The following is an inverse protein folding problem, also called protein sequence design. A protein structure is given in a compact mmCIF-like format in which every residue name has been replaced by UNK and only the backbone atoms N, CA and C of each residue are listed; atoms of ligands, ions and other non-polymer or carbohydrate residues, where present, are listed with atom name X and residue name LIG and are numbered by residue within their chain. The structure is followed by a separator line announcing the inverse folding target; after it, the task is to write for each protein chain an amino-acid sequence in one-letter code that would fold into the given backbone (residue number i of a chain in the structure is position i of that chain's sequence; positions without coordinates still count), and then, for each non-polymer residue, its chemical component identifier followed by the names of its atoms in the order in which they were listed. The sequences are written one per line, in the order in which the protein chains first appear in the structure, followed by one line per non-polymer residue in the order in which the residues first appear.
data_IF_446062504328
#
_entry.id   IF_446062504328
#
_cell.length_a   1.000
_cell.length_b   1.000
_cell.length_c   1.000
_cell.angle_alpha   90.00
_cell.angle_beta   90.00
_cell.angle_gamma   90.00
#
_symmetry.space_group_name_H-M   'P 1'
#
loop_
_entity.id
_entity.type
_entity.pdbx_description
1 polymer ?
#
# COMPACT_ATOMS: atom_id res chain seq x y z
N UNK A 1 -6.36 -14.67 -16.42
CA UNK A 1 -6.53 -14.15 -16.21
C UNK A 1 -8.49 -13.48 -15.88
N UNK A 2 -8.89 -13.72 -14.83
CA UNK A 2 -10.49 -13.44 -15.14
C UNK A 2 -11.14 -12.04 -14.35
N UNK A 3 -11.95 -11.75 -15.58
CA UNK A 3 -12.87 -10.56 -15.77
C UNK A 3 -14.37 -10.58 -15.43
N UNK A 4 -14.78 -10.14 -14.36
CA UNK A 4 -16.16 -10.25 -13.84
C UNK A 4 -16.58 -9.22 -14.34
N UNK A 5 -17.81 -9.30 -14.87
CA UNK A 5 -19.11 -8.06 -14.48
C UNK A 5 -19.61 -8.33 -13.47
N UNK A 6 -20.30 -7.05 -12.83
CA UNK A 6 -20.66 -6.77 -11.69
C UNK A 6 -21.65 -5.71 -11.70
N UNK A 7 -22.95 -6.17 -11.84
CA UNK A 7 -24.33 -5.06 -11.68
C UNK A 7 -24.40 -4.04 -10.52
N UNK A 8 -24.38 -2.79 -11.19
CA UNK A 8 -24.54 -1.83 -9.82
C UNK A 8 -26.09 -2.07 -9.67
N UNK A 9 -25.99 -2.89 -8.10
CA UNK A 9 -27.66 -3.44 -7.73
C UNK A 9 -27.24 -2.81 -6.15
N UNK A 10 -28.73 -2.17 -5.25
CA UNK A 10 -28.52 -1.83 -4.38
C UNK A 10 -27.81 -2.83 -3.12
N UNK A 11 -27.90 -3.86 -3.54
CA UNK A 11 -27.29 -4.69 -2.54
C UNK A 11 -25.64 -4.77 -2.27
N UNK A 12 -25.17 -5.03 -4.00
CA UNK A 12 -24.10 -4.82 -4.08
C UNK A 12 -23.49 -3.66 -3.88
N UNK A 13 -23.68 -2.33 -4.01
CA UNK A 13 -23.41 -1.00 -3.39
C UNK A 13 -23.21 -0.66 -2.04
N UNK A 14 -24.38 -1.44 -1.37
CA UNK A 14 -24.51 -1.43 0.16
C UNK A 14 -23.21 -2.32 0.75
N UNK A 15 -23.06 -3.77 0.64
CA UNK A 15 -21.94 -4.58 0.67
C UNK A 15 -20.48 -3.99 0.25
N UNK A 16 -20.35 -3.47 -0.85
CA UNK A 16 -19.18 -2.68 -1.48
C UNK A 16 -18.38 -1.06 -0.43
N UNK A 17 -19.40 -0.45 0.01
CA UNK A 17 -19.52 0.54 0.55
C UNK A 17 -18.98 0.39 2.39
N UNK A 18 -19.98 -0.88 2.91
CA UNK A 18 -19.48 -1.30 3.93
C UNK A 18 -18.24 -1.74 4.00
N UNK A 19 -17.77 -2.38 2.94
CA UNK A 19 -16.07 -2.96 2.90
C UNK A 19 -15.35 -1.97 2.79
N UNK A 20 -15.56 -0.67 1.99
CA UNK A 20 -14.92 0.53 1.91
C UNK A 20 -14.67 1.02 3.02
N UNK A 21 -15.85 1.49 4.08
CA UNK A 21 -15.46 2.27 4.84
C UNK A 21 -14.83 1.39 6.47
N UNK A 22 -14.93 0.02 6.47
CA UNK A 22 -14.37 -0.99 7.29
C UNK A 22 -12.58 -0.96 6.71
N UNK A 23 -12.81 -0.74 6.03
CA UNK A 23 -11.06 -0.78 5.41
C UNK A 23 -10.16 0.95 5.61
N UNK A 24 -11.18 1.64 5.76
CA UNK A 24 -10.76 3.18 6.02
C UNK A 24 -10.77 3.33 7.61
N UNK A 25 -11.38 2.88 8.18
CA UNK A 25 -11.49 2.75 9.36
C UNK A 25 -10.42 1.83 10.49
N UNK A 26 -9.93 1.15 9.93
CA UNK A 26 -8.83 0.01 10.24
C UNK A 26 -7.56 0.82 10.10
N UNK A 27 -7.28 1.26 8.86
CA UNK A 27 -6.32 1.45 8.06
C UNK A 27 -5.48 2.49 8.47
N UNK A 28 -6.64 4.11 8.93
CA UNK A 28 -6.26 5.22 9.54
C UNK A 28 -5.27 5.14 10.77
N UNK A 29 -5.73 4.47 11.52
CA UNK A 29 -5.00 4.15 12.67
C UNK A 29 -3.38 3.51 12.43
N UNK A 30 -3.36 2.92 11.43
CA UNK A 30 -1.86 2.11 10.72
C UNK A 30 -1.01 2.89 10.54
N UNK A 31 -1.79 3.69 9.48
CA UNK A 31 -0.86 4.95 8.90
C UNK A 31 -0.56 5.73 9.76
N UNK A 32 -1.37 6.27 10.44
CA UNK A 32 -0.68 7.13 11.64
C UNK A 32 0.47 6.81 12.33
N UNK A 33 0.28 5.40 12.93
CA UNK A 33 1.36 4.67 13.26
C UNK A 33 2.87 4.57 12.55
N UNK A 34 2.19 4.50 11.66
CA UNK A 34 3.25 4.17 10.33
C UNK A 34 4.07 5.88 10.15
N UNK A 35 3.07 6.78 10.00
CA UNK A 35 3.90 7.93 10.43
C UNK A 35 4.77 8.26 11.17
N UNK A 36 3.78 8.55 12.55
CA UNK A 36 4.73 7.95 13.94
C UNK A 36 5.91 7.71 14.06
N UNK A 37 6.14 6.48 13.57
CA UNK A 37 6.95 5.64 13.18
C UNK A 37 8.27 6.41 11.97
N UNK A 38 7.79 6.83 11.08
CA UNK A 38 8.81 7.14 9.71
C UNK A 38 9.39 8.71 10.59
N UNK A 39 8.48 9.48 10.98
CA UNK A 39 8.92 10.74 11.97
C UNK A 39 10.20 10.51 12.85
N UNK A 40 10.36 9.41 13.59
CA UNK A 40 10.87 8.87 14.77
C UNK A 40 12.64 8.73 14.32
N UNK A 41 12.32 7.64 12.97
CA UNK A 41 13.29 7.35 11.83
C UNK A 41 14.01 8.41 11.48
N UNK A 42 13.48 9.18 10.99
CA UNK A 42 14.25 10.49 10.99
C UNK A 42 14.94 11.35 11.73
N UNK A 43 13.86 11.74 13.23
CA UNK A 43 14.81 12.10 13.84
C UNK A 43 15.92 11.28 14.33
N UNK A 44 15.95 10.17 14.56
CA UNK A 44 17.14 9.43 14.92
C UNK A 44 18.19 9.49 13.86
N UNK A 45 17.79 9.74 12.50
CA UNK A 45 18.40 9.60 11.69
C UNK A 45 19.47 10.89 11.33
N UNK A 46 18.94 12.14 11.64
CA UNK A 46 19.42 13.41 11.78
C UNK A 46 20.03 13.49 12.91
N UNK A 47 19.89 12.77 13.91
CA UNK A 47 20.71 13.29 15.48
C UNK A 47 22.55 12.07 15.13
N UNK A 48 22.11 11.40 14.41
CA UNK A 48 23.27 10.56 14.16
C UNK A 48 23.90 11.38 13.22
N UNK A 49 23.52 11.80 12.02
CA UNK A 49 24.38 12.56 11.30
C UNK A 49 24.78 13.77 11.74
N UNK A 50 23.93 14.78 13.29
CA UNK A 50 24.73 15.72 13.28
C UNK A 50 26.22 15.27 14.03
N UNK A 51 25.65 13.72 15.28
CA UNK A 51 27.04 13.57 15.49
C UNK A 51 27.87 12.77 14.78
N UNK A 52 27.99 12.05 13.31
CA UNK A 52 29.22 11.87 12.50
C UNK A 52 29.53 13.00 12.11
N UNK A 53 29.01 14.92 11.54
CA UNK A 53 29.49 15.74 11.36
C UNK A 53 30.03 16.53 13.04
N UNK A 54 30.11 16.45 13.94
CA UNK A 54 30.09 17.10 15.08
C UNK A 54 32.03 16.48 15.01
N UNK A 55 31.77 14.89 14.90
CA UNK A 55 33.17 13.96 14.93
C UNK A 55 34.12 14.31 14.09
N UNK A 56 33.70 14.73 12.57
CA UNK A 56 34.46 15.46 11.62
C UNK A 56 34.98 17.08 12.15
N UNK A 57 34.48 17.78 12.50
CA UNK A 57 35.06 19.01 13.51
C UNK A 57 36.30 19.33 14.41
N UNK A 58 36.37 17.44 15.05
CA UNK A 58 36.95 17.78 16.51
C UNK A 58 38.54 17.63 16.06
N UNK A 59 39.09 17.91 15.41
CA UNK A 59 40.16 17.88 14.57
C UNK A 59 40.76 19.82 14.96
N UNK A 60 42.17 19.83 15.14
CA UNK A 60 42.82 20.94 15.38
C UNK A 60 42.86 22.40 17.03
N UNK A 61 43.12 21.41 17.39
CA UNK A 61 43.89 22.28 18.20
C UNK A 61 44.58 21.40 19.27
N UNK A 62 46.34 21.94 18.75
CA UNK A 62 47.27 20.97 19.29
C UNK A 62 47.88 22.12 20.49
N UNK A 63 47.29 21.21 21.67
CA UNK A 63 47.54 21.95 23.22
C UNK A 63 48.32 20.63 23.90
N UNK A 64 49.53 20.82 24.44
CA UNK A 64 50.04 19.75 25.16
C UNK A 64 49.01 19.60 26.33
N UNK A 65 49.11 18.50 27.22
CA UNK A 65 48.66 17.95 28.07
C UNK A 65 47.57 17.45 28.37
N UNK A 66 47.93 16.33 29.01
CA UNK A 66 46.59 14.77 29.27
C UNK A 66 45.47 14.57 28.23
N UNK A 67 45.49 13.34 27.82
CA UNK A 67 44.62 12.56 27.15
C UNK A 67 43.94 11.79 27.71
N UNK A 68 42.60 12.55 28.09
CA UNK A 68 41.83 11.97 28.85
C UNK A 68 40.35 12.19 28.24
N UNK A 69 40.55 11.76 26.61
CA UNK A 69 39.57 11.70 25.59
C UNK A 69 39.03 10.39 24.82
N UNK A 70 38.06 9.70 24.92
CA UNK A 70 37.80 8.81 23.89
C UNK A 70 36.77 7.53 24.29
N UNK A 71 36.73 7.41 25.48
CA UNK A 71 35.50 6.58 25.74
C UNK A 71 34.17 6.97 25.71
N UNK A 72 33.90 8.13 25.83
CA UNK A 72 32.58 8.84 25.91
C UNK A 72 32.20 8.72 24.37
N UNK A 73 32.65 9.02 23.44
CA UNK A 73 32.34 9.60 21.76
C UNK A 73 31.65 7.83 21.38
N UNK A 74 32.55 7.23 22.14
CA UNK A 74 32.44 5.57 21.27
C UNK A 74 31.12 5.10 22.12
N UNK A 75 30.76 5.22 22.80
CA UNK A 75 29.73 4.87 23.99
C UNK A 75 28.32 5.59 23.30
N UNK A 76 28.47 7.16 23.22
CA UNK A 76 27.57 7.55 22.52
C UNK A 76 27.29 7.85 21.30
N UNK A 77 27.86 7.15 20.43
CA UNK A 77 27.78 6.36 18.81
C UNK A 77 27.16 5.60 18.96
N UNK A 78 27.93 4.42 19.65
CA UNK A 78 27.16 3.23 19.82
C UNK A 78 25.54 3.10 19.99
N UNK A 79 25.18 3.75 20.98
CA UNK A 79 23.31 4.35 21.43
C UNK A 79 22.90 5.09 20.56
N UNK A 80 23.17 5.89 19.95
CA UNK A 80 22.71 6.98 18.56
C UNK A 80 22.85 5.90 17.60
N UNK A 81 23.46 4.81 17.36
CA UNK A 81 22.77 3.93 15.96
C UNK A 81 22.25 2.47 16.25
N UNK A 82 21.98 2.31 17.73
CA UNK A 82 20.89 1.40 18.41
C UNK A 82 19.90 2.22 18.32
N UNK A 83 19.61 3.77 18.56
CA UNK A 83 18.12 3.87 18.54
C UNK A 83 18.13 3.82 16.83
N UNK A 84 18.80 4.37 15.85
CA UNK A 84 19.06 4.33 14.71
C UNK A 84 17.96 2.87 14.29
N UNK A 85 18.69 1.44 14.81
CA UNK A 85 18.16 0.57 14.39
C UNK A 85 17.03 0.04 15.08
N UNK A 86 16.60 0.29 16.30
CA UNK A 86 14.96 0.17 16.75
C UNK A 86 14.33 0.85 15.92
N UNK A 87 14.88 1.73 16.04
CA UNK A 87 13.68 3.00 15.21
C UNK A 87 13.05 2.69 13.52
N UNK A 88 14.22 1.88 12.55
CA UNK A 88 14.03 0.78 11.65
C UNK A 88 13.61 -0.12 11.97
N UNK A 89 13.17 -0.47 12.89
CA UNK A 89 12.95 -1.95 13.54
C UNK A 89 11.07 -1.65 13.29
N UNK A 90 11.05 -0.53 13.94
CA UNK A 90 9.72 0.00 14.60
C UNK A 90 8.77 0.56 13.00
N UNK A 91 9.64 0.81 11.94
CA UNK A 91 9.50 1.58 10.99
C UNK A 91 8.44 0.20 9.85
N UNK A 92 9.80 -1.18 9.93
CA UNK A 92 9.29 -1.99 9.63
C UNK A 92 8.11 -2.85 10.10
N UNK A 93 7.64 -3.14 11.17
CA UNK A 93 6.54 -2.91 11.29
C UNK A 93 5.38 -2.35 11.58
N UNK A 94 4.97 -1.05 11.05
CA UNK A 94 4.25 0.09 11.08
C UNK A 94 3.81 -0.36 9.91
N UNK A 95 5.22 -0.65 8.84
CA UNK A 95 4.45 -0.63 7.34
C UNK A 95 3.93 -2.09 7.12
N UNK A 96 4.82 -2.84 7.83
CA UNK A 96 4.04 -4.54 7.90
C UNK A 96 2.78 -4.87 8.19
N UNK A 97 1.85 -3.76 9.20
CA UNK A 97 0.64 -3.79 9.89
C UNK A 97 -0.49 -3.10 8.44
N UNK A 98 0.06 -1.90 8.22
CA UNK A 98 -0.87 -1.29 7.21
C UNK A 98 -1.18 -2.89 6.05
N UNK A 99 0.11 -3.29 5.29
CA UNK A 99 0.49 -3.97 4.36
C UNK A 99 -0.75 -5.50 4.53
N UNK A 100 -0.79 -5.73 5.94
CA UNK A 100 -1.11 -6.66 6.30
C UNK A 100 -2.95 -6.21 6.10
N UNK A 101 -3.11 -5.17 6.64
CA UNK A 101 -4.73 -4.75 6.70
C UNK A 101 -5.03 -4.61 5.55
N UNK A 102 -4.22 -4.10 4.56
CA UNK A 102 -4.25 -3.84 3.17
C UNK A 102 -5.40 -4.84 2.45
N UNK A 103 -4.13 -6.32 2.70
CA UNK A 103 -4.56 -7.67 1.91
C UNK A 103 -5.80 -8.08 2.58
N UNK A 104 -6.03 -8.23 3.60
CA UNK A 104 -7.18 -8.56 4.35
C UNK A 104 -8.60 -7.72 3.77
N UNK A 105 -8.53 -6.99 3.56
CA UNK A 105 -9.30 -5.74 2.78
C UNK A 105 -9.80 -6.30 1.53
N UNK A 106 -8.36 -5.76 0.76
CA UNK A 106 -8.43 -6.72 -0.63
C UNK A 106 -9.06 -7.92 -1.07
N UNK A 107 -8.60 -8.99 -0.05
CA UNK A 107 -9.39 -10.41 0.01
C UNK A 107 -10.89 -10.26 -0.03
N UNK A 108 -11.32 -9.63 0.96
CA UNK A 108 -12.71 -9.48 1.40
C UNK A 108 -13.96 -8.93 -0.06
N UNK A 109 -12.78 -7.76 -0.47
CA UNK A 109 -13.43 -6.90 -1.41
C UNK A 109 -13.79 -7.92 -2.89
N UNK A 110 -12.67 -8.77 -2.87
CA UNK A 110 -12.80 -9.71 -3.99
C UNK A 110 -13.73 -10.66 -3.86
N UNK A 111 -14.25 -11.07 -2.73
CA UNK A 111 -15.13 -12.14 -1.85
C UNK A 111 -16.71 -11.04 -2.63
N UNK A 112 -16.56 -10.25 -2.26
CA UNK A 112 -17.70 -9.36 -2.72
C UNK A 112 -18.08 -8.93 -3.91
N UNK A 113 -16.90 -8.98 -4.68
CA UNK A 113 -16.64 -8.91 -6.91
C UNK A 113 -17.40 -10.19 -7.45
N UNK A 114 -16.79 -11.28 -6.40
CA UNK A 114 -17.36 -13.05 -6.29
C UNK A 114 -18.57 -13.36 -6.72
N UNK A 115 -19.50 -12.26 -5.33
CA UNK A 115 -20.09 -12.85 -4.71
C UNK A 115 -21.81 -12.52 -5.24
N UNK A 116 -21.32 -11.15 -5.79
CA UNK A 116 -22.30 -10.08 -6.91
C UNK A 116 -22.01 -10.11 -8.44
N UNK A 117 -21.10 -11.11 -8.99
CA UNK A 117 -20.93 -11.37 -10.35
C UNK A 117 -21.90 -11.41 -10.99
N UNK A 118 -22.02 -10.76 -12.01
CA UNK A 118 -23.80 -11.42 -12.72
C UNK A 118 -23.07 -12.31 -13.67
N UNK A 119 -21.70 -12.25 -14.59
CA UNK A 119 -21.00 -12.70 -15.17
C UNK A 119 -19.76 -13.03 -15.08
N UNK A 120 -18.69 -14.08 -15.29
CA UNK A 120 -17.21 -14.39 -15.02
C UNK A 120 -17.01 -14.97 -16.20
N UNK A 121 -15.59 -14.36 -16.94
CA UNK A 121 -14.85 -15.19 -18.14
C UNK A 121 -13.88 -15.25 -17.97
N UNK A 122 -12.89 -15.70 -18.68
CA UNK A 122 -11.54 -15.92 -18.64
C UNK A 122 -10.80 -15.56 -19.73
N UNK A 123 -10.24 -14.76 -19.43
CA UNK A 123 -9.20 -14.15 -20.81
C UNK A 123 -8.65 -15.09 -21.79
N UNK A 124 -8.54 -15.12 -23.18
CA UNK A 124 -7.29 -15.78 -23.67
C UNK A 124 -6.44 -15.83 -23.39
N UNK A 125 -5.34 -16.39 -24.29
CA UNK A 125 -3.99 -16.37 -24.45
C UNK A 125 -3.50 -15.01 -24.78
N UNK A 126 -4.36 -14.00 -25.77
CA UNK A 126 -3.46 -12.63 -25.74
C UNK A 126 -4.47 -11.72 -24.97
N UNK A 127 -4.88 -12.02 -23.83
CA UNK A 127 -5.34 -11.19 -22.96
C UNK A 127 -7.22 -10.33 -22.96
N UNK A 128 -7.61 -10.82 -24.07
CA UNK A 128 -8.82 -10.47 -24.68
C UNK A 128 -10.07 -11.38 -23.85
N UNK A 129 -10.85 -10.41 -23.38
CA UNK A 129 -12.19 -11.26 -23.04
C UNK A 129 -14.14 -11.07 -24.00
N UNK A 130 -14.63 -11.73 -23.92
CA UNK A 130 -15.88 -11.54 -24.66
C UNK A 130 -16.90 -11.57 -23.44
N UNK A 131 -18.13 -10.93 -23.11
CA UNK A 131 -19.57 -10.89 -22.47
C UNK A 131 -19.86 -10.87 -23.31
N UNK A 132 -21.27 -11.52 -23.35
CA UNK A 132 -22.32 -12.14 -24.26
C UNK A 132 -23.45 -12.06 -23.35
N UNK A 133 -24.61 -11.45 -23.85
CA UNK A 133 -25.99 -11.34 -23.06
C UNK A 133 -26.10 -10.39 -21.97
N UNK A 134 -25.36 -9.33 -22.33
CA UNK A 134 -24.91 -8.33 -20.94
C UNK A 134 -26.71 -7.53 -20.54
N UNK A 135 -27.14 -7.68 -19.58
CA UNK A 135 -28.13 -6.33 -19.30
C UNK A 135 -27.64 -5.03 -19.58
N UNK A 136 -28.48 -4.05 -20.47
CA UNK A 136 -28.42 -2.87 -20.10
C UNK A 136 -28.19 -2.00 -18.63
N UNK A 137 -27.46 -1.07 -18.72
CA UNK A 137 -27.23 -0.58 -17.27
C UNK A 137 -26.16 0.03 -16.91
N UNK A 138 -25.94 0.27 -15.65
CA UNK A 138 -24.78 0.44 -14.89
C UNK A 138 -23.87 -0.43 -14.03
N UNK A 139 -23.26 -0.73 -14.63
CA UNK A 139 -21.99 -2.15 -14.26
C UNK A 139 -20.55 -1.82 -13.91
N UNK A 140 -20.14 -2.51 -13.09
CA UNK A 140 -19.07 -2.54 -13.16
C UNK A 140 -17.83 -3.49 -13.87
N UNK A 141 -16.93 -3.34 -14.01
CA UNK A 141 -15.64 -4.25 -14.71
C UNK A 141 -14.86 -4.76 -14.21
N UNK A 142 -14.32 -5.78 -13.27
CA UNK A 142 -13.38 -6.19 -11.74
C UNK A 142 -12.88 -7.59 -12.97
N UNK A 143 -11.47 -7.00 -12.70
CA UNK A 143 -10.49 -8.29 -12.80
C UNK A 143 -9.21 -7.81 -11.99
N UNK A 144 -7.88 -9.34 -11.95
CA UNK A 144 -7.33 -9.01 -11.09
C UNK A 144 -6.62 -9.98 -11.86
N UNK A 145 -5.08 -9.49 -11.51
CA UNK A 145 -4.40 -10.02 -12.00
C UNK A 145 -2.69 -10.08 -11.24
N UNK A 146 -2.32 -11.47 -10.64
CA UNK A 146 -1.35 -11.84 -9.57
C UNK A 146 0.06 -11.99 -10.91
N UNK A 147 1.17 -10.92 -10.73
CA UNK A 147 2.20 -11.40 -11.14
C UNK A 147 3.74 -11.93 -10.24
N UNK A 148 3.72 -12.51 -9.68
CA UNK A 148 5.03 -12.76 -9.08
C UNK A 148 4.64 -11.84 -7.75
N UNK A 149 5.30 -10.35 -7.25
CA UNK A 149 4.66 -10.07 -6.46
C UNK A 149 3.78 -8.63 -6.53
N UNK A 150 3.80 -8.88 -7.44
CA UNK A 150 2.84 -7.62 -8.31
C UNK A 150 1.50 -7.91 -8.19
N UNK A 151 0.22 -6.77 -7.78
CA UNK A 151 -0.86 -7.48 -7.99
C UNK A 151 -1.23 -6.11 -8.32
N UNK A 152 -1.85 -6.34 -9.72
CA UNK A 152 -2.95 -5.36 -10.68
C UNK A 152 -4.69 -5.66 -10.30
N UNK A 153 -5.01 -4.43 -9.85
CA UNK A 153 -6.74 -4.49 -9.96
C UNK A 153 -7.26 -3.81 -11.03
N UNK A 154 -7.88 -3.68 -11.65
CA UNK A 154 -8.88 -3.06 -12.41
C UNK A 154 -10.67 -2.96 -11.90
N UNK A 155 -10.72 -1.94 -11.52
CA UNK A 155 -12.24 -1.72 -11.10
C UNK A 155 -13.01 -0.60 -11.48
N UNK A 156 -13.52 -1.02 -12.79
CA UNK A 156 -14.26 0.35 -13.47
C UNK A 156 -15.94 0.11 -14.12
N UNK A 157 -16.41 1.06 -13.16
CA UNK A 157 -17.47 1.92 -13.80
C UNK A 157 -18.41 2.13 -14.86
N UNK A 158 -18.90 1.35 -15.64
CA UNK A 158 -19.18 1.23 -17.18
C UNK A 158 -20.58 1.35 -17.18
N UNK A 159 -21.59 2.34 -18.18
CA UNK A 159 -22.32 2.25 -18.79
C UNK A 159 -23.03 1.10 -20.03
N UNK A 160 -23.56 0.06 -19.55
CA UNK A 160 -23.73 -1.18 -20.78
C UNK A 160 -24.90 -0.33 -21.71
N UNK A 161 -24.88 0.01 -22.88
CA UNK A 161 -25.80 -0.23 -23.75
C UNK A 161 -26.21 -0.94 -24.88
N UNK A 162 -27.05 -0.49 -25.40
CA UNK A 162 -27.82 -1.83 -26.45
C UNK A 162 -26.57 -1.79 -27.41
N UNK A 163 -25.96 -3.13 -28.03
CA UNK A 163 -25.04 -3.25 -29.27
C UNK A 163 -23.71 -3.54 -28.74
N UNK A 164 -22.83 -3.51 -29.39
CA UNK A 164 -21.64 -3.83 -28.97
C UNK A 164 -20.51 -2.77 -28.54
N UNK A 165 -20.15 -3.09 -27.30
CA UNK A 165 -19.34 -2.05 -27.00
C UNK A 165 -17.64 -2.98 -26.36
N UNK A 166 -16.38 -2.25 -26.38
CA UNK A 166 -15.26 -2.45 -26.11
C UNK A 166 -14.96 -1.73 -24.70
N UNK A 167 -14.17 -2.23 -23.96
CA UNK A 167 -13.70 -1.49 -22.93
C UNK A 167 -11.93 -2.41 -22.39
N UNK A 168 -10.80 -1.34 -23.02
CA UNK A 168 -9.59 -1.62 -22.66
C UNK A 168 -9.28 -1.38 -21.32
N UNK A 169 -8.54 -2.46 -20.91
CA UNK A 169 -8.18 -2.33 -19.27
C UNK A 169 -6.83 -2.50 -19.27
N UNK A 170 -6.22 -1.91 -20.21
CA UNK A 170 -4.56 -1.46 -19.99
C UNK A 170 -4.08 -0.44 -19.36
N UNK A 171 -5.09 0.79 -19.44
CA UNK A 171 -4.07 1.82 -18.58
C UNK A 171 -5.23 2.59 -17.38
N UNK A 172 -6.07 1.62 -17.01
CA UNK A 172 -7.36 1.82 -15.91
C UNK A 172 -6.41 1.22 -14.71
N UNK A 173 -5.25 0.77 -14.53
CA UNK A 173 -4.84 0.32 -13.63
C UNK A 173 -4.49 0.96 -12.03
N UNK A 174 -5.20 0.89 -10.96
CA UNK A 174 -4.98 1.63 -9.69
C UNK A 174 -5.76 2.71 -9.40
N UNK A 175 -6.33 3.38 -10.16
CA UNK A 175 -7.06 4.76 -9.94
C UNK A 175 -8.38 5.00 -9.32
N UNK A 176 -8.66 3.83 -9.15
CA UNK A 176 -10.06 3.80 -8.92
C UNK A 176 -10.83 2.70 -7.67
N UNK A 177 -9.25 2.10 -7.08
CA UNK A 177 -9.55 0.78 -6.27
C UNK A 177 -8.83 1.27 -4.63
N UNK A 178 -10.00 1.19 -3.97
CA UNK A 178 -10.01 2.01 -2.96
C UNK A 178 -9.09 1.42 -1.85
N UNK A 179 -8.29 0.12 -1.59
CA UNK A 179 -7.65 -0.55 -0.94
C UNK A 179 -6.13 0.09 -0.99
N UNK A 180 -5.85 0.89 -2.23
CA UNK A 180 -4.19 1.48 -1.85
C UNK A 180 -4.30 2.26 -0.66
N UNK A 181 -3.35 2.41 -0.13
CA UNK A 181 -2.67 3.11 1.83
C UNK A 181 -1.93 4.52 0.09
#
# INVERSE_FOLDING_TARGET
MSVFLVTSSDAFEGEWDEAVRAFREEVAPAMDAQSAAEYKAAEARLAWDRALAARGKSGWRRGPWTLTLRNTSAAGSQERWNAVRATDGFVFQARKKVWEIVRTHEDRAHEVMQKHAAQRVQTDETGHYVLVNVPTGNAYVYARWREGKKDFVWFIPIEIRSGTQSVDLTQDNQRRWPFLP
#
